data_IF_410682467727
#
_entry.id   IF_410682467727
#
_cell.length_a   1.000
_cell.length_b   1.000
_cell.length_c   1.000
_cell.angle_alpha   90.00
_cell.angle_beta   90.00
_cell.angle_gamma   90.00
#
_symmetry.space_group_name_H-M   'P 1'
#
loop_
_entity.id
_entity.type
_entity.pdbx_description
1 polymer ?
#
# COMPACT_ATOMS: atom_id res chain seq x y z
N UNK A 1 15.02 -2.57 2.84
CA UNK A 1 14.86 -4.13 2.37
C UNK A 1 15.17 -4.11 1.21
N UNK A 2 15.71 -5.61 0.71
CA UNK A 2 16.17 -5.77 -0.79
C UNK A 2 14.94 -6.34 -1.28
N UNK A 3 14.93 -5.95 -2.81
CA UNK A 3 14.22 -5.75 -3.62
C UNK A 3 13.24 -7.09 -4.00
N UNK A 4 14.51 -8.09 -4.02
CA UNK A 4 14.30 -9.34 -4.19
C UNK A 4 13.11 -9.82 -3.13
N UNK A 5 13.19 -9.54 -2.02
CA UNK A 5 12.51 -9.88 -0.43
C UNK A 5 10.93 -8.56 -0.76
N UNK A 6 11.15 -8.10 -1.41
CA UNK A 6 9.78 -7.11 -1.54
C UNK A 6 9.00 -8.57 -2.76
N UNK A 7 10.15 -8.77 -3.48
CA UNK A 7 9.28 -9.51 -4.73
C UNK A 7 8.62 -10.86 -4.11
N UNK A 8 9.13 -11.20 -3.69
CA UNK A 8 9.13 -13.06 -2.75
C UNK A 8 7.89 -12.63 -1.88
N UNK A 9 7.92 -11.50 -1.10
CA UNK A 9 6.54 -11.30 -0.33
C UNK A 9 4.89 -10.96 -1.53
N UNK A 10 5.16 -10.27 -2.16
CA UNK A 10 4.16 -10.29 -3.33
C UNK A 10 3.63 -11.27 -4.07
N UNK A 11 4.81 -12.52 -4.45
CA UNK A 11 4.60 -13.59 -4.56
C UNK A 11 3.65 -13.97 -3.94
N UNK A 12 3.99 -14.34 -2.87
CA UNK A 12 3.19 -15.13 -1.49
C UNK A 12 2.22 -14.23 -1.27
N UNK A 13 1.60 -12.81 -1.27
CA UNK A 13 0.65 -12.08 -0.87
C UNK A 13 -0.50 -12.62 -2.03
N UNK A 14 -0.15 -12.01 -3.33
CA UNK A 14 -0.98 -12.47 -4.19
C UNK A 14 -1.43 -13.50 -4.26
N UNK A 15 -0.40 -15.11 -4.22
CA UNK A 15 -0.89 -16.41 -4.47
C UNK A 15 -2.24 -16.87 -2.93
N UNK A 16 -1.69 -15.95 -1.96
CA UNK A 16 -2.96 -15.75 -0.64
C UNK A 16 -4.53 -15.46 -1.64
N UNK A 17 -4.97 -14.25 -2.20
CA UNK A 17 -5.62 -13.73 -2.42
C UNK A 17 -6.15 -14.36 -3.82
N UNK A 18 -5.18 -14.90 -4.70
CA UNK A 18 -5.84 -15.08 -6.20
C UNK A 18 -7.07 -15.75 -6.31
N UNK A 19 -8.05 -15.81 -5.72
CA UNK A 19 -9.34 -17.00 -5.95
C UNK A 19 -10.54 -15.64 -5.64
N UNK A 20 -9.95 -14.50 -4.32
CA UNK A 20 -10.90 -13.55 -4.36
C UNK A 20 -10.56 -12.01 -4.72
N UNK A 21 -12.20 -11.17 -4.66
CA UNK A 21 -12.46 -9.92 -5.57
C UNK A 21 -11.89 -8.89 -4.31
N UNK A 22 -11.07 -8.38 -4.07
CA UNK A 22 -10.44 -7.87 -2.90
C UNK A 22 -10.24 -6.34 -3.76
N UNK A 23 -10.26 -5.56 -3.27
CA UNK A 23 -9.97 -4.20 -3.69
C UNK A 23 -9.07 -3.26 -2.47
N UNK A 24 -8.03 -3.44 -3.40
CA UNK A 24 -6.68 -3.21 -2.26
C UNK A 24 -5.55 -1.97 -3.36
N UNK A 25 -4.93 -0.74 -2.87
CA UNK A 25 -3.60 -0.54 -3.52
C UNK A 25 -2.60 -1.22 -2.70
N UNK A 26 -1.67 -1.00 -3.34
CA UNK A 26 -0.21 -1.06 -2.68
C UNK A 26 0.18 1.02 -2.91
N UNK A 27 0.22 1.33 -1.56
CA UNK A 27 0.86 2.67 -1.39
C UNK A 27 1.89 2.81 -1.03
N UNK A 28 2.24 4.17 -0.34
CA UNK A 28 3.53 4.52 0.33
C UNK A 28 4.89 4.51 -0.48
N UNK A 29 5.91 4.21 -0.35
CA UNK A 29 7.15 3.89 -1.08
C UNK A 29 7.28 2.87 -1.74
N UNK A 30 6.61 1.80 -1.71
CA UNK A 30 6.64 0.98 -2.47
C UNK A 30 6.02 1.28 -4.00
N UNK A 31 4.86 1.95 -3.30
CA UNK A 31 4.19 1.97 -4.71
C UNK A 31 4.86 3.23 -5.79
N UNK A 32 5.42 4.06 -4.90
CA UNK A 32 6.52 5.14 -5.83
C UNK A 32 7.47 4.60 -6.62
N UNK A 33 8.16 3.34 -5.98
CA UNK A 33 9.01 2.36 -6.39
C UNK A 33 8.77 1.61 -7.37
N UNK A 34 7.84 1.36 -7.73
CA UNK A 34 7.12 0.48 -8.61
C UNK A 34 6.78 1.22 -9.82
N UNK A 35 6.02 2.68 -9.52
CA UNK A 35 6.40 3.78 -10.45
C UNK A 35 7.73 4.27 -11.18
N UNK A 36 8.29 3.96 -10.70
CA UNK A 36 9.64 4.81 -11.17
C UNK A 36 10.96 5.31 -10.75
N UNK A 37 10.04 5.81 -8.97
CA UNK A 37 11.18 6.37 -8.25
C UNK A 37 11.71 5.25 -7.63
N UNK A 38 13.38 6.35 -7.69
CA UNK A 38 14.68 5.88 -6.84
C UNK A 38 14.40 5.73 -5.45
N UNK A 39 14.29 5.13 -4.38
CA UNK A 39 14.18 4.78 -3.29
C UNK A 39 13.81 3.46 -2.91
N UNK A 40 14.97 3.44 -1.48
CA UNK A 40 14.16 1.72 -0.76
C UNK A 40 13.37 1.73 0.39
N UNK A 41 12.63 1.03 -0.05
CA UNK A 41 11.14 1.00 1.15
C UNK A 41 11.54 0.48 2.30
N UNK A 42 11.02 0.80 3.36
CA UNK A 42 11.37 0.10 4.51
C UNK A 42 10.20 -0.56 5.17
N UNK A 43 8.98 -0.62 4.46
CA UNK A 43 8.17 -1.12 5.21
C UNK A 43 7.33 -1.06 3.57
N UNK A 44 6.13 -2.34 3.42
CA UNK A 44 4.90 -2.69 2.59
C UNK A 44 3.81 -1.89 2.99
N UNK A 45 2.76 -0.60 2.52
CA UNK A 45 1.20 0.11 2.81
C UNK A 45 1.18 -0.49 1.72
N UNK A 46 -0.40 -1.06 2.46
CA UNK A 46 -1.47 -1.58 1.41
C UNK A 46 -2.96 -0.73 2.23
N UNK A 47 -3.57 -0.28 1.58
CA UNK A 47 -4.84 0.84 1.53
C UNK A 47 -5.55 -0.35 0.72
N UNK A 48 -7.18 -0.41 1.44
CA UNK A 48 -7.95 -1.26 0.68
C UNK A 48 -9.46 -0.70 1.27
N UNK A 49 -10.78 -1.32 0.96
CA UNK A 49 -11.54 -1.07 1.53
C UNK A 49 -12.32 -2.27 2.87
N UNK A 50 -13.47 -1.80 3.75
CA UNK A 50 -13.46 -2.27 4.49
C UNK A 50 -13.45 -3.99 4.15
N UNK A 51 -14.58 -4.42 3.43
CA UNK A 51 -14.48 -6.15 2.70
C UNK A 51 -13.36 -6.39 2.70
N UNK A 52 -12.44 -5.94 1.76
CA UNK A 52 -10.75 -6.56 2.14
C UNK A 52 -10.44 -6.50 3.31
N UNK A 53 -10.07 -5.58 4.28
CA UNK A 53 -10.01 -5.20 5.45
C UNK A 53 -9.87 -6.90 6.09
N UNK A 54 -11.42 -6.73 6.40
CA UNK A 54 -11.80 -7.86 7.17
C UNK A 54 -11.27 -9.16 6.04
N UNK A 55 -11.32 -9.24 4.84
CA UNK A 55 -10.69 -10.75 4.67
C UNK A 55 -9.09 -11.00 4.79
N UNK A 56 -8.72 -9.54 4.73
CA UNK A 56 -6.77 -9.82 5.10
C UNK A 56 -6.65 -9.87 6.20
N UNK A 57 -7.77 -9.47 6.71
CA UNK A 57 -7.46 -10.05 8.44
C UNK A 57 -7.33 -11.05 8.75
N UNK A 58 -8.85 -11.76 8.65
CA UNK A 58 -8.95 -13.33 7.94
C UNK A 58 -7.68 -13.89 7.94
N UNK A 59 -7.02 -13.59 6.70
CA UNK A 59 -6.22 -14.48 5.89
C UNK A 59 -4.99 -14.12 6.29
N UNK A 60 -4.27 -13.46 7.05
CA UNK A 60 -3.10 -13.34 7.12
C UNK A 60 -3.09 -13.11 9.18
N UNK A 61 -4.00 -13.94 9.68
CA UNK A 61 -4.48 -13.67 11.42
C UNK A 61 -3.21 -14.17 11.96
N UNK A 62 -2.47 -15.05 11.17
CA UNK A 62 -0.90 -15.91 12.12
C UNK A 62 0.37 -14.85 12.14
N UNK A 63 0.10 -14.16 11.23
CA UNK A 63 1.35 -13.00 11.02
C UNK A 63 1.09 -11.80 11.64
N UNK A 64 -0.42 -11.23 12.21
CA UNK A 64 -0.58 -9.90 12.89
C UNK A 64 0.48 -9.77 14.25
N UNK A 65 0.96 -8.56 14.16
CA UNK A 65 1.52 -8.42 15.18
C UNK A 65 1.06 -7.16 16.18
N UNK A 66 0.30 -6.57 15.76
CA UNK A 66 -0.30 -5.19 15.95
C UNK A 66 -1.90 -4.72 15.04
N UNK A 67 -2.39 -4.41 15.91
CA UNK A 67 -3.79 -3.45 15.58
C UNK A 67 -4.41 -2.88 16.27
N UNK A 68 -5.53 -1.81 15.34
CA UNK A 68 -5.60 -0.65 15.98
C UNK A 68 -6.16 0.73 15.17
N UNK A 69 -6.32 1.51 15.75
CA UNK A 69 -7.31 2.84 14.88
C UNK A 69 -5.97 3.75 15.14
N UNK A 70 -5.93 4.81 13.83
CA UNK A 70 -4.87 5.90 13.84
C UNK A 70 -6.08 6.70 13.14
N UNK A 71 -5.81 8.10 14.76
CA UNK A 71 -7.17 8.68 14.32
C UNK A 71 -6.82 10.03 13.73
N UNK A 72 -5.42 10.26 13.61
CA UNK A 72 -4.94 11.16 12.26
C UNK A 72 -5.27 10.83 10.85
N UNK A 73 -4.92 9.73 10.50
CA UNK A 73 -5.95 9.03 8.89
C UNK A 73 -7.35 8.35 9.26
N UNK A 74 -8.12 8.73 10.35
CA UNK A 74 -9.22 8.20 10.70
C UNK A 74 -9.70 6.82 9.75
N UNK A 75 -8.59 5.86 10.34
CA UNK A 75 -8.41 4.90 9.72
C UNK A 75 -8.09 3.29 10.77
N UNK A 76 -8.53 1.86 10.66
CA UNK A 76 -8.17 1.31 11.24
C UNK A 76 -6.75 0.25 10.56
N UNK A 77 -6.45 -0.58 11.44
CA UNK A 77 -5.07 -0.60 10.59
C UNK A 77 -4.56 -2.22 11.36
N UNK A 78 -3.96 -2.73 10.61
CA UNK A 78 -3.07 -4.05 11.22
C UNK A 78 -1.66 -4.28 10.53
N UNK A 79 -1.18 -4.61 11.18
CA UNK A 79 0.60 -4.52 11.13
C UNK A 79 0.96 -5.84 11.10
N UNK A 80 1.51 -6.94 9.94
CA UNK A 80 1.53 -8.03 9.89
C UNK A 80 3.55 -8.17 9.70
N UNK A 81 3.87 -9.16 10.04
CA UNK A 81 5.33 -9.53 10.26
C UNK A 81 5.38 -10.97 9.43
N UNK A 82 5.89 -11.04 7.86
CA UNK A 82 6.01 -12.10 7.35
C UNK A 82 7.36 -12.43 7.12
N UNK A 83 7.92 -12.96 7.79
CA UNK A 83 9.69 -13.53 7.38
C UNK A 83 10.10 -12.05 7.53
N UNK A 84 9.96 -10.97 8.32
CA UNK A 84 10.90 -10.03 8.83
C UNK A 84 10.47 -8.57 7.81
N UNK A 85 9.21 -8.81 7.08
CA UNK A 85 8.89 -7.90 6.12
C UNK A 85 7.68 -7.06 7.09
N UNK A 86 7.80 -5.90 7.55
CA UNK A 86 6.49 -5.21 7.75
C UNK A 86 5.42 -4.94 6.89
N UNK A 87 4.21 -5.01 7.11
CA UNK A 87 3.24 -4.53 6.13
C UNK A 87 2.62 -4.02 6.79
N UNK A 88 2.18 -2.68 6.25
CA UNK A 88 0.58 -2.38 6.97
C UNK A 88 -0.68 -2.14 6.24
N UNK A 89 -1.43 -2.92 6.60
CA UNK A 89 -2.80 -2.71 5.93
C UNK A 89 -3.33 -1.42 6.80
N UNK A 90 -4.41 -1.15 6.02
CA UNK A 90 -4.70 0.38 6.31
C UNK A 90 -6.25 0.34 5.81
N UNK A 91 -7.25 1.02 6.54
CA UNK A 91 -9.03 0.65 5.82
C UNK A 91 -9.28 2.47 6.67
N UNK A 92 -9.57 2.91 5.24
CA UNK A 92 -9.98 4.47 5.96
C UNK A 92 -11.75 4.38 5.75
N UNK A 93 -12.24 5.67 7.01
CA UNK A 93 -13.40 5.72 6.69
C UNK A 93 -14.00 6.10 5.58
N UNK A 94 -15.22 6.31 5.51
CA UNK A 94 -15.63 6.49 3.89
C UNK A 94 -15.43 7.69 3.20
N UNK A 95 -15.10 9.06 3.84
CA UNK A 95 -14.76 10.04 2.80
C UNK A 95 -13.10 9.88 1.73
N UNK A 96 -12.46 8.73 2.69
CA UNK A 96 -11.23 8.65 1.52
C UNK A 96 -11.39 7.34 1.07
N UNK A 97 -12.32 6.71 0.64
CA UNK A 97 -12.57 5.55 0.18
C UNK A 97 -12.81 5.90 -1.49
N UNK A 98 -12.37 6.87 -1.85
CA UNK A 98 -12.33 7.18 -3.65
C UNK A 98 -11.71 6.81 -4.11
N UNK A 99 -10.44 7.15 -3.25
CA UNK A 99 -8.73 6.70 -3.69
C UNK A 99 -8.66 5.88 -4.31
N UNK A 100 -9.75 4.20 -3.52
CA UNK A 100 -9.36 3.38 -4.28
C UNK A 100 -9.98 3.00 -5.35
N UNK A 101 -11.10 3.81 -6.13
CA UNK A 101 -12.34 3.87 -7.34
C UNK A 101 -10.83 3.81 -8.72
N UNK A 102 -9.69 4.35 -8.44
CA UNK A 102 -9.50 4.51 -9.54
C UNK A 102 -8.14 3.19 -9.87
N UNK A 103 -8.61 2.97 -10.61
CA UNK A 103 -7.91 1.66 -10.72
C UNK A 103 -6.38 1.71 -11.96
N UNK A 104 -5.40 1.92 -11.16
CA UNK A 104 -4.07 1.37 -11.45
C UNK A 104 -3.36 0.38 -11.51
N UNK A 105 -3.06 -0.10 -12.70
CA UNK A 105 -2.25 -1.40 -12.42
C UNK A 105 -0.50 -1.23 -13.49
N UNK A 106 0.24 -1.73 -12.41
CA UNK A 106 1.68 -1.24 -13.21
C UNK A 106 2.21 -2.79 -13.46
N UNK A 107 2.46 -3.66 -14.41
CA UNK A 107 3.73 -4.57 -14.03
C UNK A 107 5.09 -4.27 -14.13
N UNK A 108 5.44 -4.77 -12.66
CA UNK A 108 6.78 -4.92 -11.81
C UNK A 108 7.09 -6.53 -11.36
N UNK A 109 8.29 -6.71 -12.05
CA UNK A 109 8.81 -7.91 -11.71
C UNK A 109 8.14 -9.38 -12.48
N UNK A 110 7.23 -8.82 -13.37
CA UNK A 110 6.25 -9.90 -14.33
C UNK A 110 5.26 -10.31 -13.59
N UNK A 111 5.10 -9.35 -12.23
CA UNK A 111 3.65 -8.92 -11.28
C UNK A 111 2.96 -7.92 -11.62
N UNK A 112 1.24 -8.18 -11.80
CA UNK A 112 0.33 -6.99 -12.19
C UNK A 112 -0.05 -6.72 -10.58
N UNK A 113 0.40 -5.45 -10.46
CA UNK A 113 0.12 -5.10 -8.94
C UNK A 113 -0.33 -3.20 -9.55
N UNK A 114 -1.79 -3.87 -8.89
CA UNK A 114 -2.55 -2.36 -8.19
C UNK A 114 -2.21 -1.42 -7.07
N UNK A 115 -1.64 -0.60 -7.90
CA UNK A 115 -0.57 0.98 -7.58
C UNK A 115 -1.65 2.17 -6.67
N UNK A 116 -1.73 2.86 -6.04
CA UNK A 116 -2.30 4.02 -6.17
C UNK A 116 -1.21 4.91 -6.65
N UNK A 117 -1.76 5.54 -7.48
CA UNK A 117 -1.14 6.79 -8.79
C UNK A 117 -0.09 7.98 -8.02
N UNK A 118 0.69 8.24 -8.46
CA UNK A 118 1.85 9.01 -8.19
C UNK A 118 0.88 10.23 -7.96
N UNK A 119 0.39 11.11 -8.69
CA UNK A 119 -0.66 12.13 -8.00
C UNK A 119 -1.58 11.77 -6.81
N UNK A 120 -2.07 10.31 -6.76
CA UNK A 120 -2.79 10.53 -5.79
C UNK A 120 -2.14 10.48 -4.17
N UNK A 121 -0.79 9.24 -4.65
CA UNK A 121 -0.02 9.86 -3.65
C UNK A 121 0.47 10.71 -3.02
N UNK A 122 0.82 11.78 -3.75
CA UNK A 122 0.93 13.35 -3.80
C UNK A 122 -0.16 13.65 -2.48
N UNK A 123 -1.29 13.18 -3.42
CA UNK A 123 -2.22 14.56 -2.65
C UNK A 123 -2.66 13.46 -1.05
N UNK A 124 -2.72 12.29 -1.04
CA UNK A 124 -2.53 11.37 0.13
C UNK A 124 -1.53 12.11 0.93
N UNK A 125 -0.14 12.10 1.02
CA UNK A 125 0.73 12.84 1.53
C UNK A 125 0.70 14.09 2.32
N UNK A 126 -0.73 14.83 1.33
CA UNK A 126 -0.70 16.46 2.04
C UNK A 126 -1.84 16.34 3.02
N UNK A 127 -2.59 15.66 2.92
CA UNK A 127 -4.07 15.02 3.29
C UNK A 127 -3.47 15.04 5.01
N UNK A 128 -2.16 14.02 4.84
CA UNK A 128 -1.88 13.10 6.17
C UNK A 128 -0.53 14.23 6.73
N UNK A 129 -0.56 15.57 5.98
CA UNK A 129 0.97 16.66 6.81
C UNK A 129 2.26 15.89 6.12
N UNK A 130 2.28 14.84 4.92
CA UNK A 130 3.88 14.48 5.11
C UNK A 130 3.98 15.19 3.75
N UNK A 131 4.66 16.96 4.22
CA UNK A 131 4.70 17.33 2.94
C UNK A 131 6.18 17.66 2.05
N UNK A 132 6.89 16.62 3.16
CA UNK A 132 8.51 16.53 2.61
C UNK A 132 8.25 15.63 1.37
N UNK A 133 7.37 14.17 1.89
CA UNK A 133 7.04 13.31 0.92
C UNK A 133 6.41 13.89 -0.35
N UNK A 134 5.28 14.53 0.03
CA UNK A 134 4.32 15.26 -1.31
C UNK A 134 5.53 15.91 -1.97
N UNK A 135 6.14 16.55 -1.57
CA UNK A 135 6.70 17.43 -2.65
C UNK A 135 8.14 16.70 -3.08
N UNK A 136 8.48 15.52 -2.70
CA UNK A 136 9.29 14.72 -3.55
C UNK A 136 8.59 14.12 -4.58
N UNK A 137 7.24 13.57 -5.05
CA UNK A 137 6.43 13.17 -5.52
C UNK A 137 6.28 14.35 -6.43
N UNK A 138 6.08 15.31 -5.64
CA UNK A 138 5.98 16.57 -7.00
C UNK A 138 6.87 17.34 -7.90
N UNK A 139 7.82 16.83 -7.32
CA UNK A 139 9.09 17.12 -8.23
C UNK A 139 9.57 16.04 -9.06
N UNK A 140 9.42 14.73 -8.53
CA UNK A 140 9.53 14.14 -9.70
C UNK A 140 8.25 13.77 -11.08
N UNK A 141 6.85 14.09 -10.71
CA UNK A 141 5.79 14.36 -11.78
C UNK A 141 6.34 15.68 -12.61
N UNK A 142 7.34 16.65 -11.93
CA UNK A 142 7.86 17.53 -13.36
C UNK A 142 8.71 17.30 -13.85
N UNK A 143 9.71 16.66 -13.60
CA UNK A 143 10.91 15.51 -14.32
C UNK A 143 10.65 14.31 -15.12
N UNK A 144 9.09 14.11 -15.20
CA UNK A 144 9.02 12.86 -16.17
C UNK A 144 8.22 13.55 -17.37
#
# INVERSE_FOLDING_TARGET
MKEIDIVKFLKFFLKKIEDKDLMYRISGSLALKIQGMELIPKDIDIICDNFTFLELKYLFKNYIVKEGRKEDLKGDYFLLDIKGIEVDILCFDDEKTPMLYKIYTVSWHKLELPVLPLYETQKFYELTNRYDKAQRVKQYLKEI
#
